data_IF_023707846305
#
_entry.id   IF_023707846305
#
_cell.length_a   1.000
_cell.length_b   1.000
_cell.length_c   1.000
_cell.angle_alpha   90.00
_cell.angle_beta   90.00
_cell.angle_gamma   90.00
#
_symmetry.space_group_name_H-M   'P 1'
#
loop_
_entity.id
_entity.type
_entity.pdbx_description
1 polymer ?
#
# COMPACT_ATOMS: atom_id res chain seq x y z
N UNK A 1 24.02 -7.89 2.54
CA UNK A 1 23.74 -8.80 3.64
C UNK A 1 22.69 -9.88 3.26
N UNK A 2 22.53 -10.49 4.11
CA UNK A 2 21.19 -11.35 4.51
C UNK A 2 19.81 -11.00 5.48
N UNK A 3 18.96 -10.56 5.22
CA UNK A 3 17.86 -10.52 6.00
C UNK A 3 16.60 -11.03 5.77
N UNK A 4 16.67 -11.44 7.17
CA UNK A 4 15.88 -12.14 7.41
C UNK A 4 13.48 -11.49 7.67
N UNK A 5 12.94 -11.63 6.44
CA UNK A 5 11.80 -10.58 6.34
C UNK A 5 11.00 -11.71 7.12
N UNK A 6 10.05 -11.30 8.16
CA UNK A 6 8.80 -11.57 8.79
C UNK A 6 7.95 -11.10 8.49
N UNK A 7 6.89 -11.81 7.68
CA UNK A 7 5.73 -11.55 7.28
C UNK A 7 4.65 -12.49 7.40
N UNK A 8 3.12 -12.22 7.25
CA UNK A 8 1.94 -12.46 6.99
C UNK A 8 1.21 -11.66 6.15
N UNK A 9 1.62 -11.40 4.88
CA UNK A 9 1.38 -10.59 3.69
C UNK A 9 2.47 -11.25 2.38
N UNK A 10 2.41 -12.50 2.00
CA UNK A 10 3.37 -12.92 1.07
C UNK A 10 2.50 -14.13 0.15
N UNK A 11 3.19 -14.46 -1.04
CA UNK A 11 2.76 -15.25 -2.12
C UNK A 11 1.53 -16.37 -1.11
N UNK A 12 0.53 -16.99 -1.46
CA UNK A 12 -0.14 -16.82 -2.91
C UNK A 12 -0.78 -15.47 -2.05
N UNK A 13 -0.68 -15.00 -0.89
CA UNK A 13 -1.93 -13.93 -0.92
C UNK A 13 -1.70 -12.73 -1.82
N UNK A 14 -2.90 -12.19 -2.44
CA UNK A 14 -2.74 -10.71 -3.10
C UNK A 14 -2.83 -9.51 -2.01
N UNK A 15 -2.31 -8.49 -2.04
CA UNK A 15 -2.84 -7.07 -1.97
C UNK A 15 -2.19 -6.07 -1.59
N UNK A 16 -2.10 -4.73 -1.00
CA UNK A 16 -0.84 -3.94 -1.14
C UNK A 16 0.47 -4.09 -0.71
N UNK A 17 -0.39 -4.43 0.88
CA UNK A 17 1.48 -4.65 1.62
C UNK A 17 1.89 -6.25 0.67
N UNK A 18 1.43 -6.98 0.67
CA UNK A 18 2.26 -8.15 -0.59
C UNK A 18 2.81 -7.81 -1.57
N UNK A 19 2.29 -7.15 -2.06
CA UNK A 19 2.31 -6.57 -3.61
C UNK A 19 4.16 -5.28 -3.21
N UNK A 20 4.01 -4.50 -1.69
CA UNK A 20 4.94 -3.49 -1.42
C UNK A 20 6.15 -4.78 -1.13
N UNK A 21 5.45 -5.78 -0.64
CA UNK A 21 7.09 -6.48 -0.15
C UNK A 21 7.41 -7.38 -0.94
N UNK A 22 6.65 -8.06 -2.28
CA UNK A 22 7.60 -8.47 -2.95
C UNK A 22 8.69 -7.33 -3.71
N UNK A 23 7.89 -6.39 -4.36
CA UNK A 23 8.46 -5.23 -5.14
C UNK A 23 9.96 -4.66 -4.48
N UNK A 24 9.45 -4.65 -2.95
CA UNK A 24 10.79 -4.52 -2.03
C UNK A 24 12.21 -5.29 -2.08
N UNK A 25 11.40 -7.18 -2.22
CA UNK A 25 12.52 -8.02 -2.33
C UNK A 25 13.39 -8.10 -3.97
N UNK A 26 12.12 -8.05 -4.40
CA UNK A 26 12.98 -7.68 -5.53
C UNK A 26 14.05 -6.54 -6.23
N UNK A 27 13.65 -5.42 -5.82
CA UNK A 27 14.55 -4.48 -5.94
C UNK A 27 15.27 -4.09 -5.41
N UNK A 28 15.51 -4.69 -3.65
CA UNK A 28 16.99 -4.71 -3.20
C UNK A 28 17.91 -6.15 -3.43
N UNK A 29 19.44 -5.30 -3.43
CA UNK A 29 20.70 -6.09 -3.91
C UNK A 29 20.54 -6.84 -2.58
N UNK A 30 19.79 -7.63 -1.72
CA UNK A 30 20.31 -8.10 -0.77
C UNK A 30 19.49 -9.82 -0.55
N UNK A 31 20.46 -10.33 0.04
CA UNK A 31 19.67 -11.63 -0.04
C UNK A 31 18.18 -11.92 0.88
N UNK A 32 17.42 -12.02 0.71
CA UNK A 32 16.33 -12.07 1.31
C UNK A 32 16.11 -13.75 1.94
N UNK A 33 15.85 -14.04 3.21
CA UNK A 33 14.63 -15.32 3.58
C UNK A 33 13.32 -14.73 3.92
N UNK A 34 12.62 -15.14 3.97
CA UNK A 34 10.99 -14.90 4.26
C UNK A 34 10.69 -16.10 4.89
N UNK A 35 10.18 -15.29 6.03
CA UNK A 35 9.56 -16.59 7.51
C UNK A 35 7.90 -15.90 7.42
N UNK A 36 6.88 -16.92 7.67
CA UNK A 36 6.04 -16.48 7.41
C UNK A 36 4.51 -18.35 7.97
N UNK A 37 3.69 -17.86 7.87
CA UNK A 37 2.42 -18.67 7.91
C UNK A 37 2.40 -19.93 6.89
N UNK A 38 1.99 -20.36 7.40
CA UNK A 38 2.42 -22.15 7.01
C UNK A 38 1.57 -22.14 5.35
N UNK A 39 0.93 -20.99 4.76
CA UNK A 39 0.93 -21.13 3.03
C UNK A 39 1.25 -20.01 2.24
N UNK A 40 2.76 -19.49 2.92
CA UNK A 40 3.53 -19.28 2.12
C UNK A 40 4.30 -19.84 1.45
N UNK A 41 4.87 -19.11 -0.08
CA UNK A 41 5.36 -19.71 -1.40
C UNK A 41 6.14 -19.12 -1.63
N UNK A 42 7.27 -19.43 -2.19
CA UNK A 42 8.63 -19.36 -2.81
C UNK A 42 10.06 -20.19 -2.47
N UNK A 43 10.96 -19.88 -3.70
CA UNK A 43 12.26 -20.53 -3.37
C UNK A 43 13.00 -20.30 -1.53
N UNK A 44 12.73 -18.88 -1.56
CA UNK A 44 13.06 -18.80 -0.62
C UNK A 44 12.28 -18.35 0.70
N UNK A 45 11.23 -19.11 0.98
CA UNK A 45 10.29 -19.15 1.79
C UNK A 45 9.97 -20.26 2.89
N UNK A 46 10.31 -19.68 4.08
CA UNK A 46 10.19 -20.74 5.43
C UNK A 46 8.83 -20.40 5.80
N UNK A 47 7.73 -21.71 5.24
CA UNK A 47 6.55 -21.52 6.10
C UNK A 47 6.49 -22.13 7.45
N UNK A 48 5.66 -21.44 8.61
CA UNK A 48 5.50 -21.95 10.00
C UNK A 48 4.92 -23.30 9.80
N UNK A 49 5.58 -23.83 10.21
CA UNK A 49 5.01 -25.50 10.62
C UNK A 49 3.19 -25.67 11.24
N UNK A 50 3.49 -24.10 12.41
CA UNK A 50 2.00 -24.02 12.77
C UNK A 50 1.81 -22.68 12.34
N UNK A 51 0.40 -22.31 13.01
CA UNK A 51 -0.27 -21.17 12.85
C UNK A 51 0.73 -20.57 13.23
N UNK A 52 1.16 -19.29 12.82
CA UNK A 52 2.05 -18.30 12.96
C UNK A 52 2.04 -17.26 13.89
N UNK A 53 0.85 -17.02 14.64
CA UNK A 53 0.48 -16.63 15.86
C UNK A 53 0.10 -17.41 17.15
N UNK A 54 0.12 -18.56 16.96
CA UNK A 54 -0.97 -19.18 18.13
C UNK A 54 0.10 -20.20 18.99
N UNK A 55 1.79 -20.38 18.47
CA UNK A 55 2.82 -21.16 19.18
C UNK A 55 4.00 -20.20 18.92
N UNK A 56 4.11 -19.13 19.97
CA UNK A 56 4.67 -17.98 19.77
C UNK A 56 6.23 -18.60 20.53
N UNK A 57 6.46 -20.27 20.90
CA UNK A 57 7.59 -20.66 21.18
C UNK A 57 8.59 -20.99 20.34
N UNK A 58 7.37 -21.96 19.17
CA UNK A 58 7.65 -22.46 18.37
C UNK A 58 8.08 -21.18 17.08
N UNK A 59 7.55 -20.47 17.01
CA UNK A 59 7.63 -19.47 16.02
C UNK A 59 9.17 -18.79 16.18
N UNK A 60 9.82 -18.81 17.53
CA UNK A 60 11.27 -18.62 18.09
C UNK A 60 11.92 -19.56 17.78
N UNK A 61 11.66 -20.53 18.21
CA UNK A 61 12.40 -21.57 17.63
C UNK A 61 12.94 -21.75 15.81
N UNK A 62 11.83 -21.21 15.13
CA UNK A 62 12.32 -21.32 13.86
C UNK A 62 13.13 -20.33 13.71
N UNK A 63 12.58 -18.96 13.88
CA UNK A 63 13.13 -18.15 13.72
C UNK A 63 14.98 -18.00 13.89
N UNK A 64 15.21 -18.45 14.84
CA UNK A 64 16.54 -18.98 15.90
C UNK A 64 17.24 -19.44 15.02
N UNK A 65 16.78 -21.17 14.22
CA UNK A 65 17.06 -21.83 13.21
C UNK A 65 17.57 -21.18 12.15
N UNK A 66 16.89 -20.49 11.41
CA UNK A 66 16.98 -19.99 10.07
C UNK A 66 18.18 -18.84 10.44
N UNK A 67 17.74 -18.20 11.33
CA UNK A 67 18.90 -16.63 11.68
C UNK A 67 20.39 -17.49 11.81
N UNK A 68 20.38 -18.44 12.34
CA UNK A 68 22.62 -19.60 12.30
C UNK A 68 22.01 -20.24 11.37
N UNK A 69 21.17 -20.87 10.54
CA UNK A 69 21.53 -21.28 9.37
C UNK A 69 21.51 -20.69 8.13
N UNK A 70 21.31 -19.58 8.34
CA UNK A 70 21.74 -18.29 6.64
C UNK A 70 22.31 -17.17 7.52
N UNK A 71 22.88 -17.37 8.57
CA UNK A 71 23.85 -16.26 8.88
C UNK A 71 23.28 -14.85 8.70
N UNK A 72 22.05 -14.79 9.28
CA UNK A 72 21.14 -13.84 9.33
C UNK A 72 21.86 -12.15 10.07
N UNK A 73 21.87 -10.94 9.20
CA UNK A 73 22.50 -9.45 9.63
C UNK A 73 21.26 -9.16 10.48
N UNK A 74 20.43 -9.01 9.69
CA UNK A 74 19.45 -7.71 10.27
C UNK A 74 17.77 -9.13 9.96
N UNK A 75 16.64 -8.55 11.05
CA UNK A 75 15.26 -8.62 10.71
C UNK A 75 14.86 -7.58 10.02
N UNK A 76 13.76 -8.18 9.09
CA UNK A 76 12.82 -6.71 8.83
C UNK A 76 11.87 -7.76 8.95
N UNK A 77 10.74 -6.88 9.92
CA UNK A 77 9.23 -7.12 10.11
C UNK A 77 8.44 -5.92 9.22
N UNK A 78 7.91 -6.89 7.94
CA UNK A 78 7.38 -6.40 6.95
C UNK A 78 5.58 -6.01 7.48
N UNK A 79 5.29 -6.31 8.18
CA UNK A 79 4.20 -5.38 8.99
C UNK A 79 4.46 -5.42 10.48
N UNK A 80 3.20 -4.19 11.13
CA UNK A 80 3.22 -4.24 12.53
C UNK A 80 2.35 -5.32 13.24
N UNK A 81 1.40 -5.64 12.95
CA UNK A 81 0.71 -6.92 13.24
C UNK A 81 1.12 -7.93 12.29
N UNK A 82 0.68 -9.30 12.96
CA UNK A 82 0.85 -9.60 14.50
C UNK A 82 2.63 -9.23 14.71
N UNK A 83 3.47 -9.43 13.67
CA UNK A 83 4.63 -9.12 14.09
C UNK A 83 5.33 -8.20 15.59
N UNK A 84 4.83 -7.31 16.28
CA UNK A 84 5.35 -6.64 17.38
C UNK A 84 5.54 -7.75 18.32
N UNK A 85 4.93 -8.62 17.77
CA UNK A 85 4.30 -9.78 19.55
C UNK A 85 5.77 -10.59 19.94
N UNK A 86 6.69 -10.78 18.54
CA UNK A 86 7.89 -11.49 18.68
C UNK A 86 9.23 -10.16 18.95
N UNK A 87 9.06 -9.04 18.67
CA UNK A 87 10.14 -8.28 18.89
C UNK A 87 10.99 -8.13 19.93
N UNK A 88 10.28 -8.23 21.16
CA UNK A 88 11.30 -8.36 22.73
C UNK A 88 12.01 -10.18 22.52
N UNK A 89 11.48 -10.72 22.13
CA UNK A 89 11.89 -12.50 22.70
C UNK A 89 13.19 -12.06 21.40
N UNK A 90 12.98 -11.66 20.21
CA UNK A 90 14.20 -11.63 19.29
C UNK A 90 15.02 -10.82 19.45
N UNK A 91 14.87 -10.09 20.29
CA UNK A 91 15.96 -9.14 20.79
C UNK A 91 16.91 -10.17 21.71
N UNK A 92 16.63 -11.23 21.97
CA UNK A 92 18.22 -11.62 22.94
C UNK A 92 18.46 -12.99 21.72
N UNK A 93 18.27 -12.88 20.16
CA UNK A 93 18.81 -13.43 19.52
C UNK A 93 20.52 -12.34 18.83
N UNK A 94 21.76 -12.87 18.64
CA UNK A 94 23.09 -12.23 18.50
C UNK A 94 22.96 -13.11 16.40
N UNK A 95 23.77 -11.75 15.91
CA UNK A 95 24.42 -12.06 14.94
C UNK A 95 25.28 -13.12 14.78
N UNK A 96 24.88 -14.34 14.00
CA UNK A 96 26.10 -15.44 14.06
C UNK A 96 27.23 -14.71 13.71
N UNK A 97 28.20 -15.46 14.51
CA UNK A 97 29.26 -15.58 14.85
C UNK A 97 30.08 -14.11 14.61
N UNK A 98 29.60 -13.17 15.25
CA UNK A 98 29.81 -12.02 15.87
C UNK A 98 31.09 -12.25 17.07
N UNK A 99 32.18 -12.01 17.10
CA UNK A 99 33.03 -12.23 18.26
C UNK A 99 32.45 -11.32 19.50
N UNK A 100 31.20 -10.43 19.54
CA UNK A 100 31.31 -9.19 20.59
C UNK A 100 29.53 -9.63 20.84
N UNK A 101 28.83 -10.68 20.73
CA UNK A 101 27.34 -11.46 20.98
C UNK A 101 26.83 -9.90 20.88
N UNK A 102 27.04 -9.17 19.23
CA UNK A 102 26.49 -7.81 18.62
C UNK A 102 24.71 -8.79 19.05
N UNK A 103 23.48 -7.78 18.95
CA UNK A 103 22.38 -7.73 18.91
C UNK A 103 22.02 -7.79 17.52
N UNK A 104 21.27 -8.90 17.16
CA UNK A 104 20.89 -8.47 15.46
C UNK A 104 19.69 -7.24 15.73
N UNK A 105 19.84 -6.19 14.71
CA UNK A 105 19.29 -5.36 14.76
C UNK A 105 17.95 -5.45 13.74
N UNK A 106 16.96 -4.88 15.17
CA UNK A 106 15.46 -5.30 14.76
C UNK A 106 14.88 -4.28 13.60
N UNK A 107 14.27 -4.12 12.46
CA UNK A 107 13.87 -2.95 11.54
C UNK A 107 12.37 -3.49 11.17
N UNK A 108 11.46 -2.55 11.16
CA UNK A 108 9.64 -2.68 11.17
C UNK A 108 9.08 -1.73 9.77
N UNK A 109 8.74 -2.57 9.07
CA UNK A 109 7.72 -1.37 7.94
C UNK A 109 6.07 -1.18 8.82
N UNK A 110 5.43 -0.11 8.65
CA UNK A 110 4.49 0.04 9.02
C UNK A 110 3.55 0.48 8.05
N UNK A 111 2.61 -0.36 7.69
CA UNK A 111 1.62 0.33 6.31
C UNK A 111 0.47 0.95 6.66
N UNK A 112 -0.03 1.34 7.98
CA UNK A 112 -1.09 2.31 8.09
C UNK A 112 -2.36 1.53 9.22
N UNK A 113 -3.19 0.68 8.65
CA UNK A 113 -4.31 0.59 9.36
C UNK A 113 -3.97 -1.07 10.71
N UNK A 114 -3.06 -1.42 9.80
CA UNK A 114 -2.63 -2.80 10.96
C UNK A 114 -2.01 -2.28 12.26
N UNK A 115 -1.23 -1.45 12.48
CA UNK A 115 -1.20 -0.96 14.11
C UNK A 115 -2.35 0.01 14.82
N UNK A 116 -2.84 0.60 13.82
CA UNK A 116 -3.75 1.64 14.15
C UNK A 116 -5.24 0.79 15.33
N UNK A 117 -5.93 -0.51 15.16
CA UNK A 117 -6.82 -0.87 15.46
C UNK A 117 -6.66 -1.45 16.53
N UNK A 118 -5.15 -1.73 17.17
CA UNK A 118 -4.21 -2.33 18.50
C UNK A 118 -4.30 -0.82 19.28
N UNK A 119 -3.91 -0.23 18.73
CA UNK A 119 -3.83 1.21 19.37
C UNK A 119 -5.11 1.80 20.30
N UNK A 120 -6.50 1.15 20.12
CA UNK A 120 -7.76 1.65 20.49
C UNK A 120 -8.13 0.71 21.36
N UNK A 121 -7.20 -0.47 22.04
CA UNK A 121 -7.28 -1.32 22.81
C UNK A 121 -6.24 -0.72 23.91
N UNK A 122 -6.36 -0.88 25.24
CA UNK A 122 -5.32 -0.13 26.15
C UNK A 122 -4.02 -0.95 26.28
N UNK A 123 -4.58 -2.34 26.84
CA UNK A 123 -3.58 -3.69 27.64
C UNK A 123 -2.92 -3.72 25.96
N UNK A 124 -3.69 -3.70 24.56
CA UNK A 124 -2.49 -4.47 23.53
C UNK A 124 -1.83 -2.95 23.09
N UNK A 125 -2.30 -1.68 23.73
CA UNK A 125 -1.64 -0.37 23.65
C UNK A 125 -0.20 -0.22 23.83
N UNK A 126 -0.19 -0.55 25.14
CA UNK A 126 1.08 -0.50 26.05
C UNK A 126 1.44 -1.91 25.62
N UNK A 127 1.38 -2.94 25.38
CA UNK A 127 2.24 -4.03 24.69
C UNK A 127 2.98 -3.68 23.30
N UNK A 128 1.68 -3.22 22.26
CA UNK A 128 2.38 -2.76 21.33
C UNK A 128 3.95 -1.76 21.67
N UNK A 129 3.35 -0.74 22.17
CA UNK A 129 4.55 0.29 22.68
C UNK A 129 5.50 -0.13 22.86
N UNK A 130 5.65 -1.38 23.83
CA UNK A 130 6.80 -1.71 24.58
C UNK A 130 7.37 -2.17 24.00
N UNK A 131 6.92 -2.83 22.77
CA UNK A 131 7.63 -3.83 21.46
C UNK A 131 8.19 -3.25 20.70
N UNK A 132 7.31 -2.00 20.71
CA UNK A 132 7.99 -0.93 18.92
C UNK A 132 9.22 -0.28 19.88
N UNK A 133 9.07 0.02 20.81
CA UNK A 133 10.34 1.07 21.46
C UNK A 133 11.82 -0.67 21.69
N UNK A 134 12.01 -1.62 21.36
CA UNK A 134 12.73 -1.86 21.57
C UNK A 134 13.28 -2.56 19.39
N UNK A 135 12.73 -1.70 18.60
CA UNK A 135 13.29 -1.87 17.19
C UNK A 135 14.30 -0.74 16.86
N UNK A 136 14.93 -0.61 15.92
CA UNK A 136 15.69 -0.20 15.93
C UNK A 136 15.58 1.35 15.39
N UNK A 137 14.72 1.13 14.38
CA UNK A 137 14.10 2.09 13.32
C UNK A 137 12.65 1.06 12.82
N UNK A 138 11.80 2.52 12.79
CA UNK A 138 10.17 2.03 12.07
C UNK A 138 10.13 2.97 11.38
N UNK A 139 10.05 2.13 10.23
CA UNK A 139 9.79 2.55 8.83
C UNK A 139 8.07 2.43 8.69
N UNK A 140 7.68 3.88 7.58
CA UNK A 140 6.74 4.33 7.46
C UNK A 140 5.98 4.51 5.62
N UNK A 141 4.91 4.23 5.26
CA UNK A 141 4.63 4.35 3.92
C UNK A 141 4.17 5.60 3.78
N UNK A 142 3.89 6.78 4.82
CA UNK A 142 3.02 7.96 4.74
C UNK A 142 3.65 9.13 6.38
N UNK A 143 3.39 9.84 5.50
CA UNK A 143 3.47 11.17 6.77
C UNK A 143 2.49 11.01 7.83
N UNK A 144 1.66 10.79 7.45
CA UNK A 144 0.21 10.13 8.10
C UNK A 144 0.07 8.75 9.32
N UNK A 145 1.15 7.96 8.37
CA UNK A 145 1.67 7.16 9.27
C UNK A 145 2.36 6.64 10.26
N UNK A 146 3.61 8.06 9.91
CA UNK A 146 4.51 8.01 11.11
C UNK A 146 4.30 9.18 11.94
N UNK A 147 3.11 10.57 11.64
CA UNK A 147 2.65 11.03 12.81
C UNK A 147 1.35 10.20 13.90
N UNK A 148 0.89 9.20 13.33
CA UNK A 148 -0.15 8.12 13.99
C UNK A 148 1.03 7.32 15.16
N UNK A 149 2.07 6.98 14.59
CA UNK A 149 3.06 6.19 15.50
C UNK A 149 3.54 7.01 16.28
N UNK A 150 4.17 8.01 16.13
CA UNK A 150 4.72 8.99 17.02
C UNK A 150 3.79 9.05 18.60
N UNK A 151 2.60 8.82 18.39
CA UNK A 151 1.81 8.73 19.60
C UNK A 151 1.79 7.53 20.47
N UNK A 152 2.83 6.85 19.99
CA UNK A 152 2.67 5.08 19.91
C UNK A 152 3.55 5.29 21.31
N UNK A 153 4.90 5.02 20.13
CA UNK A 153 6.70 4.70 20.48
C UNK A 153 7.02 5.78 20.41
N UNK A 154 8.30 5.83 21.04
CA UNK A 154 9.77 6.97 21.13
C UNK A 154 10.68 6.33 20.20
N UNK A 155 10.88 5.10 19.23
CA UNK A 155 11.63 4.74 18.60
C UNK A 155 11.71 5.56 17.71
N UNK A 156 12.75 5.82 16.72
CA UNK A 156 12.77 6.47 15.71
C UNK A 156 11.83 6.19 14.64
N UNK A 157 10.96 6.84 13.64
CA UNK A 157 10.39 6.79 12.37
C UNK A 157 10.66 7.81 11.62
N UNK A 158 10.96 6.55 10.72
CA UNK A 158 11.20 7.10 9.00
C UNK A 158 10.17 7.34 8.22
N UNK A 159 9.55 8.07 7.49
CA UNK A 159 8.79 7.91 5.90
C UNK A 159 9.87 7.51 5.17
N UNK A 160 9.53 6.20 4.45
CA UNK A 160 10.75 6.38 3.06
C UNK A 160 9.34 5.91 2.15
N UNK A 161 8.60 6.21 2.57
CA UNK A 161 7.15 6.14 1.00
C UNK A 161 7.14 5.24 0.31
N UNK A 162 6.71 5.02 -0.94
CA UNK A 162 6.47 3.92 -1.40
C UNK A 162 7.61 3.94 -2.60
N UNK A 163 7.73 2.87 -3.59
CA UNK A 163 8.14 2.37 -4.68
C UNK A 163 7.60 2.04 -5.66
N UNK A 164 7.27 2.66 -6.71
CA UNK A 164 6.33 2.31 -7.72
C UNK A 164 7.28 2.45 -8.81
N UNK A 165 6.89 1.47 -9.74
CA UNK A 165 7.52 1.00 -11.02
C UNK A 165 7.29 2.00 -12.18
N UNK A 166 7.71 2.35 -12.45
CA UNK A 166 7.48 3.78 -14.05
C UNK A 166 7.51 2.67 -15.57
N UNK A 167 6.05 2.49 -15.62
CA UNK A 167 6.43 1.95 -17.13
C UNK A 167 6.72 2.75 -17.99
N UNK A 168 7.05 1.97 -19.25
CA UNK A 168 7.84 2.43 -20.43
C UNK A 168 6.90 2.81 -21.58
N UNK A 169 5.76 3.78 -20.95
CA UNK A 169 4.27 3.91 -21.63
C UNK A 169 4.36 5.66 -22.45
N UNK A 170 3.77 5.90 -22.81
CA UNK A 170 3.29 7.39 -22.94
C UNK A 170 1.33 7.10 -22.92
N UNK A 171 1.05 8.09 -22.25
CA UNK A 171 -0.03 7.85 -22.48
C UNK A 171 -0.76 8.76 -24.04
N UNK A 172 -1.60 8.36 -24.47
CA UNK A 172 -2.51 9.08 -25.66
C UNK A 172 -3.56 9.81 -25.45
N UNK A 173 -3.10 11.10 -25.03
CA UNK A 173 -4.68 11.88 -24.99
C UNK A 173 -5.51 12.78 -25.59
N UNK A 174 -5.37 12.19 -26.94
CA UNK A 174 -6.36 12.52 -28.32
C UNK A 174 -7.69 11.45 -27.96
N UNK A 175 -7.82 11.05 -27.53
CA UNK A 175 -9.44 10.57 -27.29
C UNK A 175 -9.55 10.59 -25.92
N UNK A 176 -10.40 11.04 -24.89
CA UNK A 176 -10.98 11.75 -23.84
C UNK A 176 -12.49 11.72 -24.02
N UNK A 177 -13.27 11.21 -24.84
CA UNK A 177 -14.83 11.03 -25.37
C UNK A 177 -15.02 9.30 -25.60
N UNK A 178 -15.83 9.13 -24.82
CA UNK A 178 -16.59 9.41 -23.70
C UNK A 178 -14.97 9.56 -22.47
N UNK A 179 -15.16 10.20 -21.46
CA UNK A 179 -14.21 10.22 -20.55
C UNK A 179 -14.62 8.84 -19.60
N UNK A 180 -12.82 7.77 -19.89
CA UNK A 180 -13.16 6.41 -18.71
C UNK A 180 -12.50 6.92 -17.79
N UNK A 181 -13.34 6.52 -16.82
CA UNK A 181 -12.69 6.56 -15.21
C UNK A 181 -12.70 5.33 -14.82
N UNK A 182 -11.33 5.04 -14.26
CA UNK A 182 -11.37 3.51 -13.72
C UNK A 182 -10.89 3.89 -12.26
N UNK A 183 -11.08 2.50 -11.43
CA UNK A 183 -10.63 2.35 -9.92
C UNK A 183 -10.31 0.95 -10.18
N UNK A 184 -9.04 0.82 -9.37
CA UNK A 184 -8.25 -0.66 -9.25
C UNK A 184 -8.51 -0.47 -7.37
N UNK A 185 -9.07 -1.91 -6.53
CA UNK A 185 -9.36 -1.98 -5.80
C UNK A 185 -9.59 -3.30 -4.87
N UNK A 186 -9.58 -3.49 -4.09
CA UNK A 186 -10.72 -4.54 -3.03
C UNK A 186 -11.68 -3.59 -2.87
N UNK A 187 -13.36 -4.41 -3.48
CA UNK A 187 -14.59 -3.80 -3.47
C UNK A 187 -14.93 -4.08 -2.03
N UNK A 188 -14.30 -2.95 -1.29
CA UNK A 188 -14.50 -2.83 0.31
C UNK A 188 -15.36 -1.35 0.63
N UNK A 189 -16.60 -1.36 1.45
CA UNK A 189 -17.26 -0.25 1.84
C UNK A 189 -16.38 1.39 2.09
N UNK A 190 -15.19 0.57 2.59
CA UNK A 190 -14.18 2.04 2.62
C UNK A 190 -14.02 2.78 1.41
N UNK A 191 -13.97 1.93 0.09
CA UNK A 191 -13.02 2.19 -0.96
C UNK A 191 -14.30 3.55 -1.72
N UNK A 192 -15.74 3.39 -1.44
CA UNK A 192 -16.56 4.24 -1.71
C UNK A 192 -17.00 4.39 -2.74
N UNK A 193 -16.65 2.77 -3.73
CA UNK A 193 -17.12 3.07 -5.35
C UNK A 193 -18.25 3.29 -5.65
N UNK A 194 -19.11 3.20 -4.58
CA UNK A 194 -20.93 3.05 -4.91
C UNK A 194 -20.90 4.56 -5.12
N UNK A 195 -20.12 5.35 -4.52
CA UNK A 195 -20.56 7.36 -4.76
C UNK A 195 -19.90 7.63 -6.43
N UNK A 196 -18.81 6.60 -6.66
CA UNK A 196 -18.06 6.74 -8.12
C UNK A 196 -19.34 6.45 -9.13
N UNK A 197 -20.17 5.43 -8.85
CA UNK A 197 -21.28 5.02 -9.63
C UNK A 197 -22.74 5.77 -9.27
N UNK A 198 -22.85 6.23 -8.36
CA UNK A 198 -23.74 7.34 -7.56
C UNK A 198 -23.68 8.62 -9.06
N UNK A 199 -22.28 9.02 -8.61
CA UNK A 199 -21.98 10.36 -9.46
C UNK A 199 -21.85 10.42 -11.01
N UNK A 200 -21.52 8.87 -11.05
CA UNK A 200 -21.34 9.21 -13.04
C UNK A 200 -22.75 8.89 -13.03
N UNK A 201 -23.58 8.05 -12.61
CA UNK A 201 -25.18 8.09 -13.01
C UNK A 201 -25.68 9.44 -13.11
N UNK A 202 -25.59 9.90 -12.38
CA UNK A 202 -26.18 11.45 -12.19
C UNK A 202 -25.60 12.60 -13.46
N UNK A 203 -24.13 12.19 -13.67
CA UNK A 203 -23.37 12.81 -15.10
C UNK A 203 -24.22 12.18 -16.62
N UNK A 204 -24.63 11.23 -16.44
CA UNK A 204 -24.70 10.36 -17.59
C UNK A 204 -26.24 10.78 -17.96
N UNK A 205 -26.87 10.53 -16.94
CA UNK A 205 -28.59 11.73 -17.11
C UNK A 205 -28.35 13.00 -17.42
N UNK A 206 -27.26 13.77 -17.05
CA UNK A 206 -27.27 15.05 -17.49
C UNK A 206 -26.73 15.09 -19.01
N UNK A 207 -26.57 13.97 -19.72
CA UNK A 207 -26.16 13.49 -21.20
C UNK A 207 -24.37 13.74 -21.15
N UNK A 208 -23.59 13.55 -20.16
CA UNK A 208 -22.45 13.94 -20.32
C UNK A 208 -21.93 12.47 -20.82
N UNK A 209 -21.01 12.31 -21.61
CA UNK A 209 -20.17 11.77 -22.44
C UNK A 209 -19.35 10.54 -20.89
N UNK A 210 -19.37 9.53 -20.46
CA UNK A 210 -18.72 9.03 -19.40
C UNK A 210 -18.94 8.02 -19.47
N UNK A 211 -18.12 6.54 -18.87
CA UNK A 211 -17.96 5.44 -18.64
C UNK A 211 -17.21 4.95 -17.26
N UNK A 212 -17.25 4.07 -17.06
CA UNK A 212 -16.75 3.49 -15.55
C UNK A 212 -15.95 1.81 -15.70
N UNK A 213 -14.69 1.97 -15.39
CA UNK A 213 -14.34 0.52 -15.46
C UNK A 213 -13.28 0.23 -13.97
N UNK A 214 -14.25 -0.59 -13.39
CA UNK A 214 -13.94 -1.34 -12.17
C UNK A 214 -13.01 -2.76 -12.05
N UNK A 215 -11.82 -2.32 -12.06
CA UNK A 215 -10.96 -3.97 -11.65
C UNK A 215 -10.47 -4.09 -9.81
N UNK A 216 -10.79 -5.62 -9.62
CA UNK A 216 -10.69 -6.33 -8.45
C UNK A 216 -11.71 -6.84 -7.90
N UNK A 217 -12.02 -6.72 -7.06
CA UNK A 217 -12.79 -8.21 -6.57
C UNK A 217 -13.20 -7.30 -5.35
N UNK A 218 -14.68 -8.22 -3.99
CA UNK A 218 -14.79 -8.35 -2.36
C UNK A 218 -15.93 -7.96 -2.09
N UNK A 219 -16.22 -8.33 -0.92
CA UNK A 219 -17.45 -7.70 0.07
C UNK A 219 -18.23 -7.56 -1.04
N UNK A 220 -18.27 -6.32 -1.76
CA UNK A 220 -19.22 -5.18 -2.05
C UNK A 220 -19.48 -5.52 -3.90
N UNK A 221 -18.79 -6.47 -4.30
CA UNK A 221 -19.05 -6.62 -6.00
C UNK A 221 -20.42 -7.45 -6.12
N UNK A 222 -20.96 -7.95 -5.59
CA UNK A 222 -22.98 -8.31 -5.97
C UNK A 222 -23.37 -6.85 -5.49
N UNK A 223 -22.96 -6.18 -4.57
CA UNK A 223 -23.77 -4.76 -4.28
C UNK A 223 -23.47 -4.02 -5.35
N UNK A 224 -22.43 -3.82 -5.77
CA UNK A 224 -22.02 -2.87 -7.10
C UNK A 224 -22.08 -3.32 -8.30
N UNK A 225 -22.33 -4.70 -8.80
CA UNK A 225 -23.03 -4.89 -9.78
C UNK A 225 -24.40 -4.97 -10.05
N UNK A 226 -25.53 -4.94 -8.54
CA UNK A 226 -26.50 -4.56 -8.84
C UNK A 226 -26.45 -2.98 -9.01
N UNK A 227 -26.41 -2.40 -7.87
CA UNK A 227 -25.82 -0.45 -8.47
C UNK A 227 -25.88 0.14 -9.58
N UNK A 228 -24.70 -1.10 -10.50
CA UNK A 228 -24.23 -0.49 -11.75
C UNK A 228 -25.83 -0.91 -13.08
N UNK A 229 -26.30 -1.88 -12.17
CA UNK A 229 -27.46 -2.55 -13.37
C UNK A 229 -28.54 -1.83 -13.63
N UNK A 230 -28.58 -0.94 -12.75
CA UNK A 230 -29.95 -0.02 -12.80
C UNK A 230 -29.82 1.83 -13.08
N UNK A 231 -28.01 1.66 -13.41
CA UNK A 231 -27.11 3.00 -13.38
C UNK A 231 -27.49 3.40 -14.83
N UNK A 232 -27.85 4.52 -15.71
CA UNK A 232 -27.68 5.27 -17.10
C UNK A 232 -26.18 4.94 -17.21
N UNK A 233 -25.18 5.07 -16.68
CA UNK A 233 -24.00 4.49 -16.66
C UNK A 233 -23.01 3.42 -17.26
N UNK A 234 -22.28 3.08 -18.13
CA UNK A 234 -22.06 1.67 -18.41
C UNK A 234 -20.75 1.17 -17.77
N UNK A 235 -20.87 0.72 -16.76
CA UNK A 235 -19.93 -0.14 -16.24
C UNK A 235 -19.32 -0.75 -16.19
N UNK A 236 -17.85 -1.32 -16.38
CA UNK A 236 -16.98 -2.52 -16.79
C UNK A 236 -16.49 -3.18 -15.78
N UNK A 237 -16.65 -4.59 -15.27
CA UNK A 237 -15.76 -5.16 -14.00
C UNK A 237 -15.05 -6.02 -14.36
N UNK A 238 -14.10 -5.57 -14.29
CA UNK A 238 -12.78 -6.49 -14.82
C UNK A 238 -12.48 -7.20 -13.18
N UNK A 239 -11.61 -8.51 -13.76
CA UNK A 239 -11.29 -9.13 -12.76
C UNK A 239 -9.69 -9.13 -12.95
N UNK A 240 -8.74 -8.65 -11.64
CA UNK A 240 -7.32 -8.90 -11.96
C UNK A 240 -6.95 -10.42 -11.50
N UNK A 241 -6.25 -10.74 -12.90
CA UNK A 241 -5.68 -12.64 -12.84
C UNK A 241 -4.31 -12.27 -12.59
N UNK A 242 -4.12 -10.93 -13.75
CA UNK A 242 -2.29 -10.99 -13.31
C UNK A 242 -1.96 -9.69 -13.84
N UNK A 243 -0.44 -9.26 -13.65
CA UNK A 243 -0.15 -8.26 -13.51
C UNK A 243 -0.04 -7.48 -14.81
N UNK A 244 -0.34 -8.40 -16.30
CA UNK A 244 -0.86 -7.74 -17.60
C UNK A 244 -2.16 -7.18 -17.27
N UNK A 245 -3.04 -8.19 -16.51
CA UNK A 245 -4.56 -7.03 -16.54
C UNK A 245 -4.66 -5.86 -16.18
N UNK A 246 -4.02 -5.55 -14.88
CA UNK A 246 -3.68 -4.42 -14.42
C UNK A 246 -3.33 -3.15 -14.86
N UNK A 247 -2.01 -3.69 -16.06
CA UNK A 247 -1.20 -3.05 -16.71
C UNK A 247 -2.27 -2.27 -18.03
N UNK A 248 -2.79 -3.42 -18.62
CA UNK A 248 -3.71 -2.96 -19.89
C UNK A 248 -5.28 -2.51 -19.35
N UNK A 249 -5.29 -2.50 -18.07
CA UNK A 249 -6.50 -1.39 -17.11
C UNK A 249 -5.60 0.29 -17.40
N UNK A 250 -4.80 0.52 -16.67
CA UNK A 250 -3.95 1.53 -16.24
C UNK A 250 -4.36 2.06 -17.95
N UNK A 251 -3.86 1.62 -19.09
CA UNK A 251 -3.67 2.34 -20.52
C UNK A 251 -5.32 2.52 -21.01
N UNK A 252 -6.22 2.06 -20.57
CA UNK A 252 -7.41 1.79 -21.02
C UNK A 252 -8.03 3.04 -20.63
N UNK A 253 -8.00 3.82 -19.25
CA UNK A 253 -8.82 4.78 -18.38
C UNK A 253 -8.07 5.69 -18.63
N UNK A 254 -8.76 7.13 -18.99
CA UNK A 254 -8.45 8.78 -18.86
C UNK A 254 -8.14 9.19 -17.64
N UNK A 255 -8.80 9.09 -16.46
CA UNK A 255 -9.25 9.42 -15.20
C UNK A 255 -9.30 8.10 -14.08
N UNK A 256 -8.46 8.19 -13.33
CA UNK A 256 -8.49 7.46 -11.92
C UNK A 256 -8.84 7.74 -10.84
N UNK A 257 -9.77 7.05 -10.09
CA UNK A 257 -10.87 8.08 -8.94
C UNK A 257 -11.25 6.91 -8.44
N UNK A 258 -10.35 7.12 -7.12
CA UNK A 258 -11.06 6.11 -6.03
C UNK A 258 -11.21 7.05 -4.39
N UNK A 259 -12.20 7.23 -4.33
CA UNK A 259 -12.87 8.69 -3.42
C UNK A 259 -13.14 7.96 -1.96
N UNK A 260 -11.70 7.26 -1.19
CA UNK A 260 -11.85 6.05 -0.18
C UNK A 260 -12.08 7.33 1.24
N UNK A 261 -12.30 6.34 1.98
CA UNK A 261 -12.96 7.43 2.99
C UNK A 261 -12.60 7.05 4.46
N UNK A 262 -12.05 7.67 5.37
CA UNK A 262 -11.72 6.90 6.75
C UNK A 262 -12.90 6.52 7.82
N UNK A 263 -12.79 5.70 8.20
CA UNK A 263 -13.95 4.62 8.86
C UNK A 263 -13.47 4.45 10.66
N UNK A 264 -14.69 4.63 11.58
CA UNK A 264 -14.50 4.19 12.63
C UNK A 264 -13.69 5.67 13.21
N UNK A 265 -14.18 6.49 12.97
CA UNK A 265 -13.22 7.67 13.49
C UNK A 265 -12.24 8.02 13.32
N UNK A 266 -11.60 7.40 12.27
CA UNK A 266 -10.36 7.27 11.56
C UNK A 266 -9.49 5.76 12.07
N UNK A 267 -10.33 5.11 12.76
CA UNK A 267 -9.75 4.00 12.99
C UNK A 267 -9.14 2.90 11.75
N UNK A 268 -9.88 2.67 10.69
CA UNK A 268 -9.50 2.45 9.36
C UNK A 268 -9.48 3.58 8.44
N UNK A 269 -7.87 3.67 8.18
CA UNK A 269 -7.45 4.56 7.20
C UNK A 269 -6.87 4.11 5.59
N UNK A 270 -6.98 4.64 5.09
CA UNK A 270 -5.63 4.54 3.84
C UNK A 270 -3.87 5.23 4.29
N UNK A 271 -3.72 3.64 4.23
CA UNK A 271 -2.08 3.94 4.14
C UNK A 271 -1.24 4.53 3.69
N UNK A 272 -0.76 5.00 2.47
CA UNK A 272 -0.99 5.66 1.41
C UNK A 272 -1.76 5.46 0.16
N UNK A 273 -2.01 4.41 0.02
CA UNK A 273 -2.98 4.09 -1.49
C UNK A 273 -2.01 3.74 -2.71
N UNK A 274 -1.57 2.59 -3.08
CA UNK A 274 0.06 2.50 -4.13
C UNK A 274 -0.92 2.62 -5.10
N UNK A 275 -2.25 2.13 -5.46
CA UNK A 275 -2.81 2.56 -6.77
C UNK A 275 -3.17 3.67 -7.35
N UNK A 276 -2.98 4.70 -6.31
CA UNK A 276 -3.05 6.15 -6.97
C UNK A 276 -1.85 6.47 -7.45
N UNK A 277 -0.60 5.87 -7.00
CA UNK A 277 0.96 6.61 -7.69
C UNK A 277 1.02 5.58 -8.71
N UNK A 278 0.62 4.24 -8.55
CA UNK A 278 -0.07 3.56 -9.64
C UNK A 278 -0.35 4.31 -11.59
N UNK A 279 -1.85 4.51 -10.94
CA UNK A 279 -2.14 5.46 -11.63
C UNK A 279 -1.42 6.67 -12.48
N UNK A 280 -0.96 7.36 -11.45
CA UNK A 280 -0.31 8.36 -11.76
C UNK A 280 1.28 8.43 -12.93
N UNK A 281 2.00 7.07 -12.17
CA UNK A 281 3.20 6.55 -12.84
C UNK A 281 2.88 6.64 -14.60
N UNK A 282 1.58 6.14 -15.06
CA UNK A 282 0.94 6.26 -16.39
C UNK A 282 0.44 7.24 -16.81
N UNK A 283 0.85 8.35 -16.45
CA UNK A 283 0.60 9.47 -16.71
C UNK A 283 -1.13 9.91 -16.82
N UNK A 284 -1.89 9.30 -15.55
CA UNK A 284 -3.55 9.45 -15.34
C UNK A 284 -3.53 10.90 -14.19
N UNK A 285 -4.47 11.51 -14.56
CA UNK A 285 -4.49 12.46 -13.48
C UNK A 285 -6.07 11.82 -12.49
N UNK A 286 -5.46 12.08 -10.89
CA UNK A 286 -5.77 11.53 -10.05
C UNK A 286 -7.19 12.11 -9.31
N UNK A 287 -8.23 11.47 -8.82
CA UNK A 287 -9.28 11.61 -7.74
C UNK A 287 -8.68 11.22 -6.63
N UNK A 288 -7.99 11.59 -5.78
CA UNK A 288 -8.29 11.08 -4.22
C UNK A 288 -9.75 10.72 -3.34
N UNK A 289 -9.35 10.13 -2.09
CA UNK A 289 -10.32 10.62 -1.32
C UNK A 289 -9.39 10.92 0.40
N UNK A 290 -10.55 11.72 0.75
CA UNK A 290 -9.69 12.36 2.05
C UNK A 290 -9.87 11.14 3.19
N UNK A 291 -8.49 10.17 2.89
CA UNK A 291 -8.57 9.61 3.83
C UNK A 291 -7.03 8.36 3.99
N UNK A 292 -6.98 8.83 5.24
CA UNK A 292 -5.19 9.21 5.92
C UNK A 292 -3.75 9.13 4.85
N UNK A 293 -2.71 8.49 4.54
CA UNK A 293 -1.81 8.81 3.45
C UNK A 293 -2.34 9.24 2.23
N UNK A 294 -3.59 8.67 1.50
CA UNK A 294 -4.34 9.37 0.28
C UNK A 294 -3.43 10.47 -0.21
N UNK A 295 -3.80 11.55 0.41
CA UNK A 295 -3.67 13.24 0.15
C UNK A 295 -2.55 13.12 -0.23
N UNK A 296 -1.27 12.11 0.25
CA UNK A 296 0.29 12.63 0.43
C UNK A 296 0.58 12.04 -1.73
N UNK A 297 -0.29 11.16 -1.96
CA UNK A 297 -0.32 10.50 -3.31
C UNK A 297 0.05 11.23 -4.48
N UNK A 298 -0.93 13.14 -3.99
CA UNK A 298 -1.09 13.72 -5.15
C UNK A 298 -0.84 15.52 -4.59
N UNK A 299 -0.22 15.97 -5.95
CA UNK A 299 -0.47 17.37 -5.49
C UNK A 299 -1.88 18.38 -5.90
N UNK A 300 -2.54 18.88 -4.93
CA UNK A 300 -3.96 19.01 -5.22
C UNK A 300 -3.93 20.39 -5.92
N UNK A 301 -4.71 20.45 -7.01
CA UNK A 301 -5.06 21.43 -7.93
C UNK A 301 -3.78 21.12 -9.34
N UNK A 302 -2.89 20.28 -9.40
CA UNK A 302 -1.75 20.16 -10.16
C UNK A 302 -1.56 18.80 -10.50
N UNK A 303 -2.01 17.75 -9.85
CA UNK A 303 -2.01 16.49 -10.29
C UNK A 303 -3.23 15.79 -10.21
N UNK A 304 -3.90 16.10 -9.16
CA UNK A 304 -5.44 15.41 -9.27
C UNK A 304 -6.24 16.26 -7.83
N UNK A 305 -7.52 16.03 -7.65
CA UNK A 305 -7.73 16.39 -6.80
C UNK A 305 -8.64 15.45 -5.11
N UNK A 306 -8.74 16.38 -4.25
CA UNK A 306 -9.06 15.28 -2.87
C UNK A 306 -10.63 15.64 -2.95
N UNK A 307 -11.32 14.42 -3.04
CA UNK A 307 -12.95 14.24 -2.77
C UNK A 307 -13.39 13.71 -1.59
N UNK A 308 -13.21 14.49 -0.09
CA UNK A 308 -13.76 14.38 0.61
C UNK A 308 -15.85 13.66 0.67
N UNK A 309 -16.18 14.06 -0.32
CA UNK A 309 -17.48 13.45 -0.38
C UNK A 309 -18.33 13.43 -1.83
N UNK A 310 -19.32 13.32 -1.84
CA UNK A 310 -20.33 13.07 -3.30
C UNK A 310 -19.83 14.30 -4.17
N UNK A 311 -20.26 15.42 -3.73
CA UNK A 311 -20.30 16.62 -4.34
C UNK A 311 -18.83 17.49 -4.49
N UNK A 312 -17.84 17.51 -3.91
CA UNK A 312 -16.78 17.53 -4.54
C UNK A 312 -16.43 16.61 -5.52
N UNK A 313 -16.61 15.10 -5.48
CA UNK A 313 -16.12 13.95 -6.29
C UNK A 313 -16.69 14.50 -7.61
N UNK A 314 -18.05 14.74 -7.75
CA UNK A 314 -18.60 15.04 -9.22
C UNK A 314 -18.21 16.45 -9.56
N UNK A 315 -17.69 17.47 -8.96
CA UNK A 315 -17.04 18.91 -8.89
C UNK A 315 -15.90 18.32 -10.05
N UNK A 316 -14.74 17.52 -9.15
CA UNK A 316 -13.49 16.87 -10.07
C UNK A 316 -13.88 16.37 -11.22
N UNK A 317 -15.43 15.60 -11.21
CA UNK A 317 -14.78 15.00 -12.43
C UNK A 317 -15.45 15.85 -13.28
N UNK A 318 -16.44 16.93 -13.37
CA UNK A 318 -16.92 17.79 -14.05
C UNK A 318 -15.87 19.07 -14.49
N UNK A 319 -15.07 19.14 -13.48
CA UNK A 319 -13.60 19.97 -14.34
C UNK A 319 -13.05 19.52 -15.45
N UNK A 320 -12.20 18.02 -15.17
CA UNK A 320 -11.85 16.99 -16.38
C UNK A 320 -13.00 16.68 -17.79
N UNK A 321 -13.91 16.98 -17.52
CA UNK A 321 -15.16 16.76 -18.50
C UNK A 321 -15.12 18.16 -19.33
N UNK A 322 -15.11 19.62 -18.35
CA UNK A 322 -15.15 21.03 -18.93
C UNK A 322 -14.08 21.04 -19.51
N UNK A 323 -12.99 20.40 -19.22
CA UNK A 323 -10.97 20.91 -19.47
C UNK A 323 -10.41 19.53 -20.12
N UNK A 324 -11.09 19.29 -21.09
CA UNK A 324 -10.12 17.83 -21.26
C UNK A 324 -8.57 18.19 -21.46
N UNK A 325 -8.28 19.41 -22.18
CA UNK A 325 -6.34 19.11 -22.34
C UNK A 325 -5.54 19.55 -20.67
N UNK A 326 -6.24 19.73 -19.64
CA UNK A 326 -6.32 19.31 -18.33
C UNK A 326 -6.07 17.53 -17.79
N UNK A 327 -6.40 16.62 -18.53
CA UNK A 327 -6.23 15.69 -18.05
C UNK A 327 -4.62 15.91 -18.64
N UNK A 328 -4.43 15.58 -19.84
CA UNK A 328 -2.84 15.56 -19.76
C UNK A 328 -1.90 16.44 -19.02
N UNK A 329 -2.29 17.63 -18.55
CA UNK A 329 -1.38 18.27 -18.01
C UNK A 329 -1.48 17.84 -16.53
N UNK A 330 -2.63 17.27 -16.02
CA UNK A 330 -2.37 16.69 -14.56
C UNK A 330 -1.61 15.50 -14.61
N UNK A 331 -1.90 14.45 -15.32
CA UNK A 331 -1.20 12.97 -15.96
C UNK A 331 0.54 13.59 -15.88
N UNK A 332 0.69 14.28 -16.88
CA UNK A 332 2.25 14.65 -17.10
C UNK A 332 3.12 15.04 -15.81
N UNK A 333 2.11 15.81 -14.87
CA UNK A 333 2.93 16.15 -13.65
C UNK A 333 2.77 15.59 -12.93
N UNK A 334 1.34 14.59 -12.66
CA UNK A 334 1.15 12.83 -11.63
C UNK A 334 2.44 12.30 -12.00
N UNK A 335 3.28 11.94 -13.39
CA UNK A 335 3.72 11.05 -13.29
C UNK A 335 4.99 12.00 -12.99
N UNK A 336 5.58 12.76 -13.35
CA UNK A 336 6.92 13.56 -12.80
C UNK A 336 7.08 13.48 -11.24
N UNK A 337 5.76 13.49 -10.82
CA UNK A 337 5.77 13.63 -9.22
C UNK A 337 6.18 12.55 -8.46
N UNK A 338 5.68 11.22 -9.45
CA UNK A 338 6.01 9.92 -8.70
C UNK A 338 7.71 9.57 -9.14
N UNK A 339 8.10 9.81 -10.30
CA UNK A 339 9.54 9.60 -10.93
C UNK A 339 10.03 10.22 -9.72
N UNK A 340 10.12 11.39 -9.11
CA UNK A 340 10.45 12.54 -8.08
C UNK A 340 10.66 12.19 -6.57
N UNK A 341 9.74 11.39 -5.87
CA UNK A 341 9.33 11.26 -5.00
C UNK A 341 8.93 9.88 -5.11
N UNK A 342 8.69 9.19 -5.53
CA UNK A 342 8.00 7.70 -5.44
C UNK A 342 9.35 6.79 -6.05
N UNK A 343 9.87 6.81 -6.86
CA UNK A 343 10.90 5.56 -7.71
C UNK A 343 11.21 4.95 -6.93
N UNK A 344 11.38 3.36 -7.02
CA UNK A 344 12.44 2.76 -6.36
C UNK A 344 14.03 3.08 -5.96
N UNK A 345 13.94 3.81 -6.77
CA UNK A 345 15.70 4.53 -6.68
C UNK A 345 15.65 5.25 -5.11
N UNK A 346 14.63 6.01 -5.17
CA UNK A 346 14.14 7.14 -4.24
C UNK A 346 13.86 5.91 -2.56
N UNK A 347 13.40 5.41 -3.19
CA UNK A 347 12.74 4.37 -1.87
C UNK A 347 14.28 3.67 -1.34
N UNK A 348 14.87 3.12 -2.02
CA UNK A 348 16.22 1.98 -1.66
C UNK A 348 17.09 3.29 -1.57
N UNK A 349 17.05 4.20 -1.71
CA UNK A 349 18.42 4.86 -0.92
C UNK A 349 17.78 5.57 0.43
N UNK A 350 16.55 6.37 0.67
CA UNK A 350 16.21 5.96 2.03
C UNK A 350 16.39 5.14 2.60
N UNK A 351 15.59 3.99 2.12
CA UNK A 351 15.73 2.59 3.63
C UNK A 351 17.32 2.22 4.08
N UNK A 352 18.27 2.44 2.91
CA UNK A 352 19.76 1.72 2.77
C UNK A 352 20.30 2.76 3.70
N UNK A 353 20.01 3.70 3.93
CA UNK A 353 20.83 4.71 4.16
C UNK A 353 20.65 4.67 5.73
N UNK A 354 19.31 4.57 6.58
CA UNK A 354 18.53 4.09 7.77
C UNK A 354 18.57 2.87 8.33
N UNK A 355 19.81 1.78 7.57
CA UNK A 355 19.82 0.76 7.74
C UNK A 355 21.31 0.35 8.74
N UNK A 356 21.52 0.11 9.55
CA UNK A 356 22.77 0.27 10.25
C UNK A 356 23.82 -0.85 9.72
N UNK A 357 24.67 -0.83 9.08
CA UNK A 357 25.71 -1.40 8.16
C UNK A 357 26.23 -2.10 9.24
N UNK A 358 25.77 -3.66 9.92
CA UNK A 358 26.91 -4.40 10.55
C UNK A 358 28.37 -4.36 10.24
N UNK A 359 29.13 -3.66 10.63
CA UNK A 359 30.33 -3.31 10.27
C UNK A 359 31.76 -4.48 11.08
#
# INVERSE_FOLDING_TARGET
>A
MNILLITNDWKPKTGGISTYLRSLVNNLDHKFIIYGPSWIEGDDAYPAEDTFIINPRKVFEDIQKIVNDNLIDIILHGSSNPNFLFVNKLNTLNVPNSPKNVKIPQYMICHGAEFNVLNYIPVVRNLLSRNLDNLNTIFTVSEFSRKKLSDITDTEIINIGAGIEIPNYENNYENNVPLIIGVVSRLVSRKKISWLIDVAHDLKEEGLPIELKILGFGKQENYLKKLSSVSAVNVTFIKDETEKDVDDFYRSINLFAMPSKSKYFGVEFEGLGLVYLEAASYGLPVIVGASGGAIETIIPGKTGFVAGDKNILKESILYFLNNPEKIQEFGLNGKKFVEEFYSWEKLIINLESNIESIK
#
